data_IF_799960891111
#
_entry.id   IF_799960891111
#
_cell.length_a   1.000
_cell.length_b   1.000
_cell.length_c   1.000
_cell.angle_alpha   90.00
_cell.angle_beta   90.00
_cell.angle_gamma   90.00
#
_symmetry.space_group_name_H-M   'P 1'
#
loop_
_entity.id
_entity.type
_entity.pdbx_description
1 polymer ?
#
# COMPACT_ATOMS: atom_id res chain seq x y z
N UNK A 1 -13.85 4.85 -13.81
CA UNK A 1 -13.51 3.76 -13.29
C UNK A 1 -12.28 3.77 -12.99
N UNK A 2 -10.92 3.77 -13.74
CA UNK A 2 -9.88 4.02 -13.58
C UNK A 2 -9.46 5.25 -12.87
N UNK A 3 -9.78 6.60 -13.22
CA UNK A 3 -9.52 7.48 -11.93
C UNK A 3 -9.50 7.17 -10.76
N UNK A 4 -11.15 6.52 -10.27
CA UNK A 4 -11.72 5.77 -9.55
C UNK A 4 -10.66 4.83 -7.84
N UNK A 5 -9.62 4.57 -8.77
CA UNK A 5 -8.02 4.23 -8.60
C UNK A 5 -7.34 5.00 -7.35
N UNK A 6 -7.25 6.03 -7.60
CA UNK A 6 -6.67 7.30 -7.43
C UNK A 6 -7.71 7.34 -6.50
N UNK A 7 -8.50 7.72 -6.46
CA UNK A 7 -9.60 8.09 -5.61
C UNK A 7 -9.51 7.38 -4.45
N UNK A 8 -9.98 5.98 -4.27
CA UNK A 8 -9.65 4.99 -3.50
C UNK A 8 -8.29 4.36 -2.75
N UNK A 9 -7.46 4.60 -3.56
CA UNK A 9 -6.26 5.08 -3.46
C UNK A 9 -5.99 6.22 -2.39
N UNK A 10 -6.08 7.24 -2.41
CA UNK A 10 -6.53 8.56 -1.75
C UNK A 10 -6.97 8.40 -0.52
N UNK A 11 -8.27 8.35 -0.38
CA UNK A 11 -9.27 7.92 1.01
C UNK A 11 -7.97 6.74 1.86
N UNK A 12 -7.58 5.48 1.16
CA UNK A 12 -7.06 4.51 2.37
C UNK A 12 -6.02 5.69 2.72
N UNK A 13 -4.75 6.15 2.07
CA UNK A 13 -3.77 6.56 2.25
C UNK A 13 -3.67 7.76 3.29
N UNK A 14 -5.03 8.26 3.15
CA UNK A 14 -5.42 9.69 4.36
C UNK A 14 -5.41 9.18 5.50
N UNK A 15 -5.79 7.42 5.88
CA UNK A 15 -5.91 7.23 6.94
C UNK A 15 -4.35 6.72 7.81
N UNK A 16 -3.72 6.66 6.44
CA UNK A 16 -2.31 5.64 6.46
C UNK A 16 -1.60 6.84 7.05
N UNK A 17 -1.65 7.99 6.67
CA UNK A 17 -0.80 9.43 6.91
C UNK A 17 -1.67 9.40 7.94
N UNK A 18 -2.26 9.58 8.43
CA UNK A 18 -2.68 10.36 10.01
C UNK A 18 -2.73 9.49 11.04
N UNK A 19 -2.61 8.06 10.84
CA UNK A 19 -2.29 7.59 12.06
C UNK A 19 -1.00 6.28 11.87
N UNK A 20 -0.67 5.89 11.04
CA UNK A 20 0.09 5.27 10.89
C UNK A 20 2.25 5.41 11.80
N UNK A 21 2.58 6.57 11.65
CA UNK A 21 3.48 6.82 12.62
C UNK A 21 3.43 6.63 13.74
N UNK A 22 2.08 7.27 14.43
CA UNK A 22 1.56 6.88 15.76
C UNK A 22 1.37 5.83 16.14
N UNK A 23 0.48 5.08 15.47
CA UNK A 23 0.42 3.96 15.62
C UNK A 23 1.28 2.73 16.01
N UNK A 24 2.42 2.75 15.31
CA UNK A 24 3.45 2.60 15.04
C UNK A 24 3.90 2.30 16.76
N UNK A 25 4.40 3.71 16.80
CA UNK A 25 5.02 4.17 18.04
C UNK A 25 4.46 3.61 19.30
N UNK A 26 3.47 3.37 19.42
CA UNK A 26 2.00 2.47 20.15
C UNK A 26 1.96 1.30 20.12
N UNK A 27 2.31 1.03 19.22
CA UNK A 27 1.77 -0.56 19.40
C UNK A 27 3.50 -1.37 19.53
N UNK A 28 4.03 -0.48 19.36
CA UNK A 28 5.80 -1.23 19.49
C UNK A 28 5.99 -2.28 20.28
N UNK A 29 5.82 -2.09 21.78
CA UNK A 29 5.57 -2.92 23.11
C UNK A 29 4.93 -4.46 22.73
N UNK A 30 4.06 -4.17 22.50
CA UNK A 30 3.08 -5.09 22.48
C UNK A 30 3.34 -6.45 20.80
N UNK A 31 4.45 -5.68 19.98
CA UNK A 31 4.79 -6.51 18.77
C UNK A 31 5.90 -6.93 19.41
N UNK A 32 6.59 -6.31 20.20
CA UNK A 32 8.10 -6.72 20.61
C UNK A 32 7.49 -7.76 21.61
N UNK A 33 6.69 -7.75 22.64
CA UNK A 33 6.24 -9.22 22.98
C UNK A 33 5.63 -10.18 22.60
N UNK A 34 5.40 -10.22 21.27
CA UNK A 34 4.66 -10.91 19.94
C UNK A 34 5.55 -11.66 19.49
N UNK A 35 6.73 -10.76 19.20
CA UNK A 35 7.91 -11.27 18.14
C UNK A 35 8.93 -11.46 19.24
N UNK A 36 9.32 -12.12 20.03
CA UNK A 36 10.59 -12.21 21.05
C UNK A 36 11.63 -12.60 20.18
N UNK A 37 12.04 -13.66 19.23
CA UNK A 37 12.57 -14.09 18.03
C UNK A 37 13.16 -12.39 17.15
N UNK A 38 12.59 -11.49 17.00
CA UNK A 38 13.10 -10.53 16.38
C UNK A 38 13.95 -9.08 17.43
N UNK A 39 15.30 -9.44 16.92
CA UNK A 39 16.24 -8.64 17.52
C UNK A 39 15.93 -6.89 17.84
N UNK A 40 16.51 -5.99 19.21
CA UNK A 40 15.80 -5.16 19.39
C UNK A 40 17.04 -4.24 18.45
N UNK A 41 18.12 -4.28 17.84
CA UNK A 41 18.72 -3.61 16.89
C UNK A 41 17.51 -3.42 15.82
N UNK A 42 16.52 -4.41 15.18
CA UNK A 42 15.33 -4.17 14.17
C UNK A 42 14.09 -3.38 14.33
N UNK A 43 13.72 -3.43 16.16
CA UNK A 43 13.01 -2.44 16.68
C UNK A 43 13.18 -1.45 16.29
N UNK A 44 14.66 -0.74 17.04
CA UNK A 44 15.06 0.56 17.02
C UNK A 44 15.24 1.18 15.68
N UNK A 45 15.53 0.09 14.66
CA UNK A 45 15.47 0.38 13.24
C UNK A 45 14.45 0.75 12.74
N UNK A 46 13.20 0.31 13.51
CA UNK A 46 11.82 0.47 12.74
C UNK A 46 11.25 1.48 13.02
N UNK A 47 11.90 2.48 13.90
CA UNK A 47 11.09 3.80 13.91
C UNK A 47 10.64 4.18 12.85
N UNK A 48 9.73 5.01 12.10
CA UNK A 48 9.45 4.94 11.03
C UNK A 48 8.32 6.55 11.45
N UNK A 49 9.43 7.56 10.73
CA UNK A 49 8.95 8.76 10.82
C UNK A 49 8.13 9.22 10.25
N UNK A 50 7.25 10.31 10.67
CA UNK A 50 5.98 11.06 9.56
C UNK A 50 6.78 11.36 8.61
N UNK A 51 7.94 12.10 8.21
CA UNK A 51 8.73 12.82 6.68
C UNK A 51 8.53 11.18 5.99
N UNK A 52 9.27 10.14 6.60
CA UNK A 52 9.29 8.88 5.92
C UNK A 52 7.63 8.13 4.90
N UNK A 53 6.89 8.11 6.36
CA UNK A 53 5.46 7.81 6.11
C UNK A 53 4.85 8.70 4.61
N UNK A 54 5.25 10.11 4.64
CA UNK A 54 4.85 11.01 4.07
C UNK A 54 5.48 11.16 3.00
N UNK A 55 6.48 10.37 2.86
CA UNK A 55 7.34 10.49 1.13
C UNK A 55 7.03 9.03 0.50
N UNK A 56 7.02 8.23 1.48
CA UNK A 56 6.33 6.62 0.63
C UNK A 56 5.49 6.82 0.39
N UNK A 57 4.18 7.71 0.72
CA UNK A 57 2.42 7.48 0.00
C UNK A 57 2.83 8.51 -0.84
N UNK A 58 3.54 9.62 -0.81
CA UNK A 58 3.64 10.79 -1.92
C UNK A 58 4.27 9.62 -2.99
N UNK A 59 5.23 8.89 -2.78
CA UNK A 59 5.76 8.65 -4.16
C UNK A 59 4.67 7.07 -4.84
N UNK A 60 4.44 6.57 -3.74
CA UNK A 60 3.33 5.34 -4.12
C UNK A 60 1.82 6.56 -5.15
N UNK A 61 1.77 7.30 -4.68
CA UNK A 61 0.64 8.40 -5.00
C UNK A 61 0.92 8.71 -6.44
N UNK A 62 2.18 9.23 -6.80
CA UNK A 62 2.85 9.16 -8.27
C UNK A 62 2.39 7.82 -9.15
N UNK A 63 2.76 6.79 -8.34
CA UNK A 63 2.39 5.22 -9.03
C UNK A 63 1.53 5.02 -9.45
N UNK A 64 0.35 5.29 -8.37
CA UNK A 64 -1.27 4.79 -8.41
C UNK A 64 -1.81 5.77 -9.71
N UNK A 65 -1.57 6.91 -9.66
CA UNK A 65 -1.19 8.03 -10.43
C UNK A 65 -1.34 8.03 -11.70
N UNK A 66 -0.02 7.39 -12.13
CA UNK A 66 0.44 7.01 -13.36
C UNK A 66 -0.87 6.00 -14.11
N UNK A 67 -0.61 4.74 -13.05
CA UNK A 67 -1.57 3.51 -13.10
C UNK A 67 -2.97 3.84 -13.79
N UNK A 68 -3.41 4.62 -12.99
CA UNK A 68 -5.09 5.33 -13.16
C UNK A 68 -5.22 6.21 -14.85
N UNK A 69 -4.31 6.76 -14.77
CA UNK A 69 -4.14 7.83 -15.98
C UNK A 69 -3.59 6.61 -17.26
N UNK A 70 -3.02 5.76 -17.15
CA UNK A 70 -2.84 4.71 -18.12
C UNK A 70 -3.92 3.72 -18.74
N UNK A 71 -4.69 3.84 -17.61
CA UNK A 71 -5.72 2.93 -17.50
C UNK A 71 -6.85 3.60 -18.10
N UNK A 72 -6.55 4.87 -17.93
CA UNK A 72 -8.07 5.62 -18.61
C UNK A 72 -7.85 5.94 -20.43
N UNK A 73 -6.70 6.29 -20.51
CA UNK A 73 -5.95 6.17 -21.65
C UNK A 73 -6.75 5.18 -22.61
N UNK A 74 -5.88 4.00 -21.80
CA UNK A 74 -6.32 2.41 -22.65
C UNK A 74 -7.75 1.98 -22.43
N UNK A 75 -9.21 2.59 -21.73
CA UNK A 75 -9.80 1.26 -20.84
C UNK A 75 -9.88 0.98 -20.59
N UNK A 76 -8.84 1.03 -19.52
CA UNK A 76 -8.72 -0.40 -18.58
C UNK A 76 -7.81 -1.38 -18.89
N UNK A 77 -7.21 -1.36 -20.53
CA UNK A 77 -6.64 -2.63 -20.65
C UNK A 77 -4.87 -2.69 -20.72
N UNK A 78 -4.71 -1.46 -20.13
CA UNK A 78 -3.34 -1.17 -19.22
C UNK A 78 -3.01 -2.57 -18.62
N UNK A 79 -1.74 -2.91 -18.92
CA UNK A 79 -1.40 -4.07 -17.83
C UNK A 79 -0.85 -3.40 -16.62
N UNK A 80 -0.23 -2.07 -16.68
CA UNK A 80 0.44 -1.59 -15.68
C UNK A 80 -1.19 -1.51 -14.68
N UNK A 81 -2.08 -0.53 -15.23
CA UNK A 81 -3.54 -0.38 -14.23
C UNK A 81 -3.70 -1.78 -13.74
N UNK A 82 -4.11 -2.94 -14.76
CA UNK A 82 -4.84 -4.15 -14.12
C UNK A 82 -4.00 -4.53 -12.65
N UNK A 83 -2.30 -4.38 -12.69
CA UNK A 83 -1.49 -5.27 -11.65
C UNK A 83 -1.45 -4.13 -10.72
N UNK A 84 -1.60 -2.98 -10.67
CA UNK A 84 -2.06 -2.31 -10.17
C UNK A 84 -3.24 -1.62 -8.49
N UNK A 85 -4.12 -2.32 -9.58
CA UNK A 85 -5.69 -2.61 -9.08
C UNK A 85 -5.77 -3.54 -8.98
N UNK A 86 -4.98 -5.12 -8.93
CA UNK A 86 -4.75 -6.42 -8.22
C UNK A 86 -4.24 -6.26 -6.99
N UNK A 87 -2.78 -5.31 -7.20
CA UNK A 87 -1.88 -4.71 -6.06
C UNK A 87 -3.26 -4.11 -4.80
N UNK A 88 -3.36 -3.23 -5.45
CA UNK A 88 -4.43 -2.36 -4.24
C UNK A 88 -5.79 -3.25 -3.74
N UNK A 89 -5.97 -4.21 -4.05
CA UNK A 89 -7.44 -4.90 -3.64
C UNK A 89 -6.53 -5.77 -2.73
N UNK A 90 -5.34 -6.24 -3.15
CA UNK A 90 -4.44 -7.40 -2.38
C UNK A 90 -4.54 -6.69 -0.93
N UNK A 91 -3.77 -5.16 -0.93
CA UNK A 91 -2.74 -4.14 -0.06
C UNK A 91 -4.21 -4.16 1.08
N UNK A 92 -5.39 -4.09 0.84
CA UNK A 92 -6.64 -3.67 2.19
C UNK A 92 -6.57 -5.52 2.15
N UNK A 93 -6.69 -6.66 1.82
CA UNK A 93 -6.70 -7.49 2.82
C UNK A 93 -5.81 -7.73 3.43
N UNK A 94 -4.69 -7.33 3.25
CA UNK A 94 -3.39 -7.68 3.95
C UNK A 94 -3.62 -6.47 5.41
N UNK A 95 -4.50 -4.96 4.79
CA UNK A 95 -4.62 -4.31 6.21
C UNK A 95 -5.42 -5.41 7.28
N UNK A 96 -6.82 -5.79 6.33
CA UNK A 96 -7.62 -6.58 7.48
C UNK A 96 -6.95 -8.17 7.89
N UNK A 97 -5.87 -8.34 7.67
CA UNK A 97 -5.37 -10.31 8.23
C UNK A 97 -4.44 -9.12 9.58
N UNK A 98 -4.09 -7.99 8.50
CA UNK A 98 -3.10 -7.17 10.24
C UNK A 98 -3.63 -6.66 11.32
N UNK A 99 -4.69 -6.43 11.21
CA UNK A 99 -5.91 -6.18 12.17
C UNK A 99 -6.52 -7.25 13.00
N UNK A 100 -6.31 -8.24 12.34
CA UNK A 100 -7.19 -9.78 12.57
C UNK A 100 -5.93 -10.26 13.85
N UNK A 101 -5.04 -10.22 13.22
CA UNK A 101 -3.63 -10.90 14.14
C UNK A 101 -3.02 -10.17 14.73
N UNK A 102 -3.64 -8.88 14.77
CA UNK A 102 -3.04 -7.97 16.09
C UNK A 102 -4.34 -7.95 17.01
N UNK A 103 -5.48 -8.10 16.44
CA UNK A 103 -6.47 -8.23 17.44
C UNK A 103 -6.78 -6.93 17.66
N UNK A 104 -6.46 -5.84 16.93
CA UNK A 104 -7.52 -4.38 17.26
C UNK A 104 -7.39 -3.85 15.81
N UNK A 105 -7.74 -2.50 16.09
CA UNK A 105 -6.96 -1.30 15.14
C UNK A 105 -5.66 -1.32 14.16
N UNK A 106 -5.78 -1.62 12.70
CA UNK A 106 -4.16 -1.01 12.71
C UNK A 106 -4.55 -0.21 11.55
N UNK A 107 -3.61 0.96 10.63
CA UNK A 107 -3.61 2.09 9.75
C UNK A 107 -4.15 0.91 8.97
N UNK A 108 -5.42 1.49 8.16
CA UNK A 108 -5.85 1.22 6.80
C UNK A 108 -6.80 0.09 7.20
N UNK A 109 -7.29 -0.10 8.35
CA UNK A 109 -8.22 -1.15 8.41
C UNK A 109 -9.56 -0.09 8.12
N UNK A 110 -9.63 0.78 8.39
CA UNK A 110 -11.53 1.86 8.58
C UNK A 110 -11.25 1.46 7.13
N UNK A 111 -10.55 2.04 6.36
CA UNK A 111 -11.00 2.21 4.62
C UNK A 111 -10.91 1.06 3.87
N UNK A 112 -10.37 -0.20 4.08
CA UNK A 112 -9.86 -1.53 3.43
C UNK A 112 -11.21 -2.05 3.67
N UNK A 113 -11.90 -2.35 4.27
CA UNK A 113 -13.28 -3.17 3.93
C UNK A 113 -14.40 -2.02 3.28
N UNK A 114 -14.70 -0.86 3.52
CA UNK A 114 -15.31 0.11 3.06
C UNK A 114 -15.19 0.36 2.15
N UNK A 115 -13.50 0.67 1.36
CA UNK A 115 -13.43 1.75 0.81
C UNK A 115 -12.82 0.84 -0.69
N UNK A 116 -11.33 0.15 0.02
CA UNK A 116 -10.09 -0.51 -1.10
C UNK A 116 -10.58 -1.84 -1.38
N UNK A 117 -11.54 -3.03 -0.56
CA UNK A 117 -11.98 -4.04 -1.31
C UNK A 117 -13.22 -4.13 -2.44
N UNK A 118 -14.18 -3.32 -1.74
CA UNK A 118 -15.41 -3.02 -2.30
C UNK A 118 -15.03 -2.32 -3.96
N UNK A 119 -14.23 -1.32 -3.86
CA UNK A 119 -13.84 -0.11 -5.23
C UNK A 119 -13.16 -1.25 -5.97
N UNK A 120 -12.06 -2.09 -5.48
CA UNK A 120 -11.21 -3.04 -5.97
C UNK A 120 -12.28 -4.13 -6.71
N UNK A 121 -12.91 -4.87 -6.10
CA UNK A 121 -14.32 -5.88 -6.90
C UNK A 121 -15.01 -5.06 -8.02
N UNK A 122 -15.48 -3.98 -7.35
CA UNK A 122 -16.57 -3.51 -8.44
C UNK A 122 -15.61 -3.43 -9.83
N UNK A 123 -14.56 -2.83 -9.83
CA UNK A 123 -13.40 -2.38 -10.98
C UNK A 123 -13.24 -3.50 -11.59
N UNK A 124 -12.67 -4.66 -10.84
CA UNK A 124 -12.81 -5.68 -11.73
C UNK A 124 -13.90 -6.37 -12.20
N UNK A 125 -14.76 -6.71 -11.54
CA UNK A 125 -16.33 -6.86 -12.03
C UNK A 125 -16.51 -6.17 -13.22
N UNK A 126 -16.24 -4.55 -13.91
CA UNK A 126 -16.60 -3.63 -14.74
C UNK A 126 -15.30 -3.71 -15.79
N UNK A 127 -14.34 -4.48 -15.48
CA UNK A 127 -13.68 -4.90 -16.37
C UNK A 127 -13.82 -6.27 -17.07
N UNK A 128 -14.08 -6.94 -16.20
CA UNK A 128 -14.82 -8.36 -16.45
C UNK A 128 -15.99 -8.03 -17.76
N UNK A 129 -16.87 -6.72 -17.22
CA UNK A 129 -18.46 -7.02 -17.86
C UNK A 129 -17.92 -6.39 -19.75
N UNK A 130 -16.62 -5.72 -19.70
CA UNK A 130 -16.22 -5.14 -20.64
C UNK A 130 -15.32 -6.21 -21.42
N UNK A 131 -15.26 -7.59 -21.18
CA UNK A 131 -14.75 -8.54 -21.98
C UNK A 131 -12.81 -8.70 -21.90
N UNK A 132 -12.28 -7.43 -20.93
CA UNK A 132 -11.24 -7.09 -20.43
C UNK A 132 -10.94 -8.57 -19.62
N UNK A 133 -9.51 -9.43 -19.58
CA UNK A 133 -9.08 -10.57 -18.96
C UNK A 133 -8.45 -10.09 -17.64
N UNK A 134 -8.99 -10.33 -16.84
CA UNK A 134 -8.58 -9.85 -15.30
C UNK A 134 -8.77 -11.34 -15.00
N UNK A 135 -6.90 -11.84 -15.06
CA UNK A 135 -6.52 -13.13 -14.22
C UNK A 135 -5.64 -13.54 -15.19
N UNK A 136 -5.33 -14.84 -14.73
CA UNK A 136 -4.38 -15.32 -15.04
C UNK A 136 -3.07 -15.66 -13.88
N UNK A 137 -2.42 -16.74 -13.69
CA UNK A 137 -1.59 -17.27 -13.10
C UNK A 137 -0.10 -15.79 -12.78
N UNK A 138 0.11 -15.40 -14.39
CA UNK A 138 1.22 -14.42 -14.15
C UNK A 138 0.80 -13.23 -13.92
N UNK A 139 -0.73 -12.98 -14.15
CA UNK A 139 -1.13 -11.63 -13.56
C UNK A 139 -1.85 -11.16 -12.22
N UNK A 140 -2.05 -12.40 -11.37
CA UNK A 140 -1.83 -12.92 -10.16
C UNK A 140 -0.39 -13.02 -9.99
N UNK A 141 0.81 -13.41 -10.32
CA UNK A 141 1.85 -13.99 -9.64
C UNK A 141 2.40 -11.94 -9.53
N UNK A 142 1.87 -11.21 -10.83
CA UNK A 142 2.34 -10.05 -10.74
C UNK A 142 1.99 -8.99 -9.79
N UNK A 143 0.89 -8.92 -9.80
CA UNK A 143 0.14 -8.75 -8.51
C UNK A 143 0.52 -8.86 -7.39
N UNK A 144 0.38 -10.28 -6.86
CA UNK A 144 1.52 -10.72 -5.54
C UNK A 144 2.83 -9.81 -5.12
N UNK A 145 3.41 -10.05 -6.68
CA UNK A 145 5.25 -9.42 -6.56
C UNK A 145 5.12 -7.90 -6.43
N UNK A 146 4.16 -7.36 -7.15
CA UNK A 146 4.05 -6.00 -7.29
C UNK A 146 4.36 -4.91 -6.03
N UNK A 147 3.20 -5.28 -5.17
CA UNK A 147 2.97 -4.83 -3.57
C UNK A 147 3.93 -4.90 -2.76
N UNK A 148 4.91 -6.06 -2.62
CA UNK A 148 5.92 -5.67 -1.80
C UNK A 148 7.26 -5.42 -2.07
N UNK A 149 7.19 -5.30 -3.19
CA UNK A 149 8.59 -4.63 -3.91
C UNK A 149 7.95 -3.37 -3.94
N UNK A 150 7.09 -2.70 -4.55
CA UNK A 150 6.56 -1.32 -4.48
C UNK A 150 6.79 -0.88 -2.93
N UNK A 151 6.14 -1.38 -2.24
CA UNK A 151 6.38 -0.79 -0.88
C UNK A 151 7.72 -1.06 -0.81
N UNK A 152 8.59 -1.86 -0.75
CA UNK A 152 9.74 -1.98 -0.48
C UNK A 152 10.81 -0.72 -0.91
N UNK A 153 10.67 -0.70 -1.99
CA UNK A 153 10.90 0.27 -3.11
C UNK A 153 10.74 1.83 -2.75
N UNK A 154 9.52 2.24 -2.16
CA UNK A 154 8.88 3.55 -1.51
C UNK A 154 9.60 3.76 -0.12
N UNK A 155 9.79 2.74 0.49
CA UNK A 155 10.32 2.99 1.95
C UNK A 155 11.78 2.85 1.84
N UNK A 156 12.50 1.90 1.47
CA UNK A 156 13.76 2.16 1.08
C UNK A 156 14.38 3.63 0.19
N UNK A 157 13.52 4.06 -0.89
CA UNK A 157 13.52 5.47 -1.02
C UNK A 157 13.45 6.85 -0.43
N UNK A 158 12.45 6.24 1.00
CA UNK A 158 12.10 7.31 1.78
C UNK A 158 13.03 7.45 2.48
N UNK A 159 13.87 6.32 2.83
CA UNK A 159 14.89 6.14 4.00
C UNK A 159 15.85 7.03 3.40
N UNK A 160 16.13 6.86 2.44
CA UNK A 160 17.66 7.37 1.70
C UNK A 160 17.05 9.17 2.02
N UNK A 161 15.80 9.34 1.41
CA UNK A 161 15.68 10.99 1.27
C UNK A 161 15.24 11.34 2.49
N UNK A 162 15.48 10.70 3.43
CA UNK A 162 15.06 11.16 4.82
C UNK A 162 16.44 11.48 5.67
N UNK A 163 17.47 10.42 5.32
CA UNK A 163 18.88 10.47 5.59
C UNK A 163 19.63 12.07 5.48
N UNK A 164 19.88 12.99 6.70
CA UNK A 164 20.72 13.92 6.62
C UNK A 164 21.56 13.86 5.98
N UNK A 165 21.91 14.75 4.51
CA UNK A 165 23.08 15.14 3.98
C UNK A 165 24.01 14.97 5.27
N UNK A 166 25.14 13.83 5.38
CA UNK A 166 26.28 14.49 6.26
C UNK A 166 26.95 15.69 5.14
N UNK A 167 26.91 16.68 5.75
CA UNK A 167 28.09 18.10 4.99
C UNK A 167 29.54 17.06 4.50
N UNK A 168 30.33 17.26 3.64
CA UNK A 168 31.08 16.68 3.62
C UNK A 168 32.71 16.46 4.73
N UNK A 169 33.22 15.72 4.52
CA UNK A 169 34.59 15.89 5.27
C UNK A 169 35.58 16.83 5.13
#
# INVERSE_FOLDING_TARGET
>A
MTWGLLAAWAANDLEEIATMAGWLRAARPRLKDRLPWVPDRVWERADLSQREVNTAIGLMGVLVAAAAADGARTGGRSAFFRTTLAGFGLHGVVHLAQSAAYGGYTPGVATSPTVVVPYSLWALRRLRAAGIAVGGARATAAGLAFLPVAVAGVHVTARALARPRTPGA
#
